data_IF_884333266454
#
_entry.id   IF_884333266454
#
_cell.length_a   1.000
_cell.length_b   1.000
_cell.length_c   1.000
_cell.angle_alpha   90.00
_cell.angle_beta   90.00
_cell.angle_gamma   90.00
#
_symmetry.space_group_name_H-M   'P 1'
#
loop_
_entity.id
_entity.type
_entity.pdbx_description
1 polymer ?
#
# COMPACT_ATOMS: atom_id res chain seq x y z
N UNK A 1 -7.95 38.27 -38.64
CA UNK A 1 -7.91 36.92 -39.10
C UNK A 1 -6.36 36.54 -38.08
N UNK A 2 -7.29 35.02 -37.54
CA UNK A 2 -5.96 34.66 -36.94
C UNK A 2 -4.86 34.52 -37.53
N UNK A 3 -3.72 34.31 -36.92
CA UNK A 3 -2.48 34.37 -37.86
C UNK A 3 -1.61 33.24 -38.10
N UNK A 4 -1.43 32.86 -39.42
CA UNK A 4 -0.97 31.52 -40.03
C UNK A 4 -0.52 30.76 -39.06
N UNK A 5 0.66 31.41 -38.11
CA UNK A 5 1.33 30.67 -37.13
C UNK A 5 -0.09 29.73 -35.66
N UNK A 6 -0.89 31.43 -35.91
CA UNK A 6 -1.48 30.21 -34.99
C UNK A 6 -2.89 28.80 -35.52
N UNK A 7 -3.11 29.28 -36.79
CA UNK A 7 -3.93 28.53 -37.56
C UNK A 7 -2.74 27.23 -37.48
N UNK A 8 -1.77 27.12 -37.45
CA UNK A 8 -0.94 25.71 -37.29
C UNK A 8 -0.54 25.31 -36.57
N UNK A 9 -0.78 26.42 -35.34
CA UNK A 9 -0.05 25.57 -33.94
C UNK A 9 -1.72 24.68 -33.68
N UNK A 10 -2.53 25.47 -34.02
CA UNK A 10 -4.38 24.81 -33.30
C UNK A 10 -4.79 23.73 -34.38
N UNK A 11 -3.69 23.25 -35.24
CA UNK A 11 -4.12 22.16 -35.97
C UNK A 11 -3.42 21.02 -35.61
N UNK A 12 -1.94 21.20 -35.23
CA UNK A 12 -1.06 20.45 -34.32
C UNK A 12 -1.94 20.13 -32.97
N UNK A 13 -2.36 21.17 -31.89
CA UNK A 13 -2.74 20.65 -30.96
C UNK A 13 -3.70 19.53 -31.00
N UNK A 14 -5.15 19.95 -31.76
CA UNK A 14 -6.36 19.41 -32.36
C UNK A 14 -5.32 17.63 -33.00
N UNK A 15 -4.33 17.96 -33.58
CA UNK A 15 -4.05 16.49 -33.73
C UNK A 15 -3.43 15.71 -32.49
N UNK A 16 -2.65 16.71 -31.42
CA UNK A 16 -2.27 16.13 -29.93
C UNK A 16 -3.44 15.58 -29.53
N UNK A 17 -4.29 16.31 -29.51
CA UNK A 17 -5.08 15.96 -28.49
C UNK A 17 -6.22 14.85 -28.81
N UNK A 18 -6.78 14.42 -30.53
CA UNK A 18 -7.00 13.39 -30.91
C UNK A 18 -6.37 11.94 -30.56
N UNK A 19 -4.48 12.02 -30.52
CA UNK A 19 -4.28 11.01 -30.37
C UNK A 19 -3.90 10.76 -29.00
N UNK A 20 -4.25 12.05 -27.86
CA UNK A 20 -4.37 11.55 -27.12
C UNK A 20 -5.72 10.47 -26.22
N UNK A 21 -6.71 11.31 -26.70
CA UNK A 21 -8.39 10.36 -26.68
C UNK A 21 -7.97 9.12 -26.73
N UNK A 22 -7.63 8.70 -27.90
CA UNK A 22 -7.36 7.44 -28.56
C UNK A 22 -6.68 6.48 -27.75
N UNK A 23 -5.69 7.12 -27.05
CA UNK A 23 -4.51 6.19 -26.86
C UNK A 23 -5.17 6.15 -25.25
N UNK A 24 -5.47 7.11 -24.62
CA UNK A 24 -6.18 6.67 -22.76
C UNK A 24 -7.59 6.03 -23.27
N UNK A 25 -8.23 6.16 -24.32
CA UNK A 25 -9.07 4.67 -24.89
C UNK A 25 -9.08 3.73 -24.75
N UNK A 26 -7.27 3.77 -25.24
CA UNK A 26 -7.05 2.25 -25.68
C UNK A 26 -6.16 1.64 -24.12
N UNK A 27 -5.86 2.29 -23.60
CA UNK A 27 -5.68 1.99 -21.99
C UNK A 27 -6.85 1.66 -21.02
N UNK A 28 -7.73 2.37 -21.13
CA UNK A 28 -9.01 2.29 -20.17
C UNK A 28 -9.65 0.81 -20.75
N UNK A 29 -9.39 0.77 -21.91
CA UNK A 29 -10.05 -1.04 -22.51
C UNK A 29 -9.10 -1.67 -22.28
N UNK A 30 -8.10 -1.81 -22.10
CA UNK A 30 -6.81 -2.55 -21.91
C UNK A 30 -7.07 -2.83 -20.27
N UNK A 31 -7.48 -1.73 -19.49
CA UNK A 31 -8.19 -1.94 -17.87
C UNK A 31 -9.00 -2.70 -17.64
N UNK A 32 -10.27 -2.32 -18.60
CA UNK A 32 -11.39 -2.69 -18.39
C UNK A 32 -11.19 -4.37 -19.00
N UNK A 33 -10.76 -4.79 -19.66
CA UNK A 33 -10.27 -6.32 -20.20
C UNK A 33 -9.39 -7.07 -18.87
N UNK A 34 -8.16 -6.50 -18.42
CA UNK A 34 -7.75 -7.15 -17.43
C UNK A 34 -8.60 -7.42 -15.72
N UNK A 35 -9.84 -6.21 -15.75
CA UNK A 35 -10.57 -6.36 -14.51
C UNK A 35 -11.86 -7.42 -15.08
N UNK A 36 -12.16 -7.71 -15.71
CA UNK A 36 -12.92 -8.55 -16.68
C UNK A 36 -12.36 -10.41 -16.67
N UNK A 37 -11.03 -9.97 -16.90
CA UNK A 37 -10.10 -11.34 -16.87
C UNK A 37 -10.27 -11.80 -15.54
N UNK A 38 -9.60 -10.29 -14.68
CA UNK A 38 -9.59 -11.30 -13.45
C UNK A 38 -10.62 -11.32 -12.64
N UNK A 39 -12.00 -11.09 -12.86
CA UNK A 39 -13.28 -10.95 -12.50
C UNK A 39 -13.52 -12.73 -12.48
N UNK A 40 -13.25 -13.48 -14.19
CA UNK A 40 -14.20 -13.97 -14.79
C UNK A 40 -13.05 -15.15 -14.80
N UNK A 41 -11.78 -15.46 -13.87
CA UNK A 41 -10.62 -16.15 -13.57
C UNK A 41 -11.22 -16.40 -11.92
N UNK A 42 -11.78 -15.76 -10.95
CA UNK A 42 -12.22 -15.95 -9.72
C UNK A 42 -13.46 -16.45 -9.53
N UNK A 43 -14.32 -15.91 -10.56
CA UNK A 43 -15.82 -16.89 -10.74
C UNK A 43 -15.64 -18.30 -10.88
N UNK A 44 -14.52 -18.87 -11.96
CA UNK A 44 -14.40 -19.80 -12.60
C UNK A 44 -13.49 -20.82 -11.28
N UNK A 45 -12.58 -20.16 -10.65
CA UNK A 45 -12.55 -20.58 -9.15
C UNK A 45 -13.14 -21.10 -8.18
N UNK A 46 -14.05 -20.15 -8.23
CA UNK A 46 -15.31 -20.01 -7.18
C UNK A 46 -16.22 -21.11 -7.33
N UNK A 47 -16.56 -21.27 -8.69
CA UNK A 47 -17.40 -22.19 -8.97
C UNK A 47 -17.11 -23.86 -9.23
N UNK A 48 -15.31 -24.24 -9.36
CA UNK A 48 -14.88 -25.32 -9.56
C UNK A 48 -14.82 -25.54 -8.26
N UNK A 49 -14.63 -24.74 -6.75
CA UNK A 49 -14.55 -25.06 -5.49
C UNK A 49 -15.78 -25.36 -5.01
N UNK A 50 -17.17 -25.18 -5.22
CA UNK A 50 -18.25 -25.41 -5.49
C UNK A 50 -18.96 -26.95 -5.63
N UNK A 51 -18.72 -26.91 -7.13
CA UNK A 51 -18.88 -27.88 -7.54
C UNK A 51 -18.47 -29.66 -6.58
N UNK A 52 -16.78 -28.95 -6.27
CA UNK A 52 -15.69 -30.04 -5.54
C UNK A 52 -16.70 -30.16 -4.09
N UNK A 53 -17.57 -29.29 -3.29
CA UNK A 53 -17.75 -29.30 -2.26
C UNK A 53 -18.94 -30.29 -2.75
N UNK A 54 -20.33 -29.39 -3.43
CA UNK A 54 -21.38 -30.34 -3.53
C UNK A 54 -21.35 -32.30 -3.89
N UNK A 55 -19.86 -32.26 -4.89
CA UNK A 55 -19.67 -33.88 -4.90
C UNK A 55 -19.50 -34.66 -3.90
N UNK A 56 -18.48 -34.01 -2.77
CA UNK A 56 -18.17 -34.56 -1.45
C UNK A 56 -19.48 -34.69 -0.74
N UNK A 57 -20.43 -33.75 -0.93
CA UNK A 57 -21.58 -33.94 -0.27
C UNK A 57 -22.43 -34.83 -0.68
N UNK A 58 -22.65 -35.31 -1.91
CA UNK A 58 -23.37 -36.12 -2.37
C UNK A 58 -22.31 -37.59 -1.74
N UNK A 59 -21.39 -37.77 -2.04
CA UNK A 59 -20.60 -39.18 -1.52
C UNK A 59 -20.77 -39.20 -0.22
N UNK A 60 -21.23 -38.65 0.72
CA UNK A 60 -21.07 -38.48 1.96
C UNK A 60 -22.45 -38.94 2.24
N UNK A 61 -23.48 -38.54 1.65
CA UNK A 61 -25.58 -39.36 1.89
C UNK A 61 -25.76 -40.70 1.30
N UNK A 62 -25.47 -40.96 0.35
CA UNK A 62 -25.03 -42.75 -0.06
C UNK A 62 -24.38 -43.40 0.85
N UNK A 63 -23.84 -43.12 1.80
CA UNK A 63 -23.23 -44.15 2.84
C UNK A 63 -24.07 -44.28 4.60
N UNK A 64 -25.38 -43.60 4.50
CA UNK A 64 -26.18 -43.67 5.62
C UNK A 64 -27.25 -44.40 5.32
N UNK A 65 -27.34 -45.27 4.24
CA UNK A 65 -28.64 -46.00 4.30
C UNK A 65 -28.08 -47.66 3.64
N UNK A 66 -27.63 -48.09 4.71
CA UNK A 66 -27.09 -49.52 4.68
C UNK A 66 -26.19 -49.89 6.01
N UNK A 67 -26.86 -50.12 7.04
CA UNK A 67 -26.65 -51.84 7.38
C UNK A 67 -26.58 -51.66 8.91
N UNK A 68 -27.78 -52.58 9.22
CA UNK A 68 -28.12 -53.19 10.83
C UNK A 68 -27.19 -54.45 11.10
N UNK A 69 -26.47 -54.51 11.91
CA UNK A 69 -25.50 -55.24 12.38
C UNK A 69 -26.80 -56.79 12.69
N UNK A 70 -26.44 -57.76 13.05
CA UNK A 70 -24.91 -58.42 13.98
C UNK A 70 -24.09 -59.92 13.57
N UNK A 71 -23.38 -59.97 13.90
CA UNK A 71 -22.68 -61.44 15.08
C UNK A 71 -22.41 -62.59 13.71
N UNK A 72 -21.21 -63.37 13.91
CA UNK A 72 -20.66 -63.96 15.08
C UNK A 72 -19.38 -64.96 14.35
N UNK A 73 -18.50 -65.68 15.03
CA UNK A 73 -17.19 -66.36 14.63
C UNK A 73 -17.38 -67.04 13.59
N UNK A 74 -16.37 -68.12 13.20
CA UNK A 74 -14.90 -68.08 13.88
C UNK A 74 -14.22 -69.42 12.51
N UNK A 75 -12.84 -69.18 12.15
CA UNK A 75 -12.30 -70.24 11.81
C UNK A 75 -10.68 -70.55 11.40
N UNK A 76 -9.83 -70.36 12.59
CA UNK A 76 -8.35 -71.47 11.94
C UNK A 76 -7.70 -71.11 10.67
N UNK A 77 -6.94 -71.48 10.19
CA UNK A 77 -5.43 -71.62 11.02
C UNK A 77 -4.37 -71.88 9.68
N UNK A 78 -3.60 -71.11 10.15
CA UNK A 78 -1.95 -71.85 9.34
C UNK A 78 -0.83 -70.76 9.87
N UNK A 79 -0.35 -71.36 11.07
CA UNK A 79 1.24 -70.97 11.66
C UNK A 79 2.50 -71.33 10.67
N UNK A 80 3.32 -70.29 10.47
CA UNK A 80 4.59 -70.15 10.71
C UNK A 80 5.77 -69.43 10.62
N UNK A 81 6.68 -68.76 11.83
CA UNK A 81 7.67 -68.26 11.98
C UNK A 81 7.29 -66.63 12.75
N UNK A 82 7.97 -66.35 13.82
CA UNK A 82 8.62 -67.12 15.14
C UNK A 82 10.40 -66.61 13.99
N UNK A 83 10.64 -65.58 14.41
CA UNK A 83 11.84 -65.55 15.86
C UNK A 83 12.20 -64.19 16.23
N UNK A 84 12.44 -63.80 17.42
CA UNK A 84 13.08 -62.27 17.68
C UNK A 84 12.16 -61.48 18.16
N UNK A 85 11.51 -61.06 19.29
CA UNK A 85 11.85 -61.11 20.72
C UNK A 85 12.91 -60.70 21.01
N UNK A 86 12.80 -59.67 21.78
CA UNK A 86 13.55 -59.38 23.29
C UNK A 86 14.59 -58.11 23.01
N UNK A 87 13.40 -56.89 23.28
CA UNK A 87 13.96 -55.71 24.21
C UNK A 87 13.11 -54.70 24.15
N UNK A 88 12.08 -54.76 24.66
CA UNK A 88 11.08 -54.12 25.27
C UNK A 88 9.90 -54.11 26.31
N UNK A 89 10.83 -54.83 27.43
CA UNK A 89 9.94 -55.01 28.43
C UNK A 89 10.89 -54.04 29.28
N UNK A 90 10.81 -52.74 29.53
CA UNK A 90 11.10 -51.80 30.23
C UNK A 90 10.47 -50.72 30.47
N UNK A 91 8.70 -50.85 30.05
CA UNK A 91 8.22 -49.87 30.08
C UNK A 91 7.23 -50.35 31.58
N UNK A 92 7.65 -49.85 32.92
CA UNK A 92 6.71 -49.72 33.73
C UNK A 92 7.28 -49.20 35.29
N UNK A 93 8.58 -48.06 34.82
CA UNK A 93 9.35 -47.82 36.11
C UNK A 93 9.81 -46.59 35.75
N UNK A 94 9.39 -45.91 34.96
CA UNK A 94 9.84 -44.34 34.83
C UNK A 94 8.67 -43.05 34.64
N UNK A 95 7.62 -43.39 35.42
CA UNK A 95 5.94 -42.63 34.78
C UNK A 95 5.86 -41.85 36.29
N UNK A 96 7.56 -41.44 37.08
CA UNK A 96 6.94 -40.87 38.18
C UNK A 96 7.81 -40.04 38.37
N UNK A 97 8.89 -39.22 37.57
CA UNK A 97 9.80 -38.25 37.70
C UNK A 97 9.86 -37.36 36.17
N UNK A 98 9.01 -36.94 36.40
CA UNK A 98 8.90 -35.45 35.01
C UNK A 98 7.69 -34.38 34.84
N UNK A 99 7.09 -34.75 36.22
CA UNK A 99 6.15 -33.61 36.23
C UNK A 99 6.77 -32.33 37.13
N UNK A 100 7.64 -31.81 36.32
CA UNK A 100 7.79 -30.30 36.07
C UNK A 100 8.62 -29.81 35.09
N UNK A 101 7.70 -29.71 34.11
CA UNK A 101 8.32 -28.87 32.93
C UNK A 101 6.91 -27.25 33.04
N UNK A 102 7.81 -26.56 34.07
CA UNK A 102 7.20 -25.29 33.75
C UNK A 102 7.36 -24.55 32.51
N UNK A 103 6.54 -24.25 31.82
CA UNK A 103 5.77 -23.74 30.62
C UNK A 103 6.22 -22.15 30.27
N UNK A 104 7.67 -22.98 29.65
CA UNK A 104 8.12 -21.89 28.69
C UNK A 104 7.05 -21.09 28.33
N UNK A 105 6.73 -19.54 27.86
CA UNK A 105 5.76 -18.78 27.47
C UNK A 105 5.95 -19.33 25.68
N UNK A 106 4.74 -19.64 25.06
CA UNK A 106 4.93 -19.59 23.43
C UNK A 106 6.25 -19.28 23.08
N UNK A 107 6.93 -19.84 22.09
CA UNK A 107 8.28 -19.10 21.65
C UNK A 107 7.52 -18.73 20.11
N UNK A 108 7.16 -17.48 20.12
CA UNK A 108 6.46 -16.71 18.67
C UNK A 108 7.77 -17.21 17.71
N UNK A 109 7.63 -18.54 17.25
CA UNK A 109 8.53 -17.72 15.74
C UNK A 109 8.55 -16.93 14.41
N UNK A 110 8.36 -15.74 15.30
CA UNK A 110 8.66 -15.12 13.61
C UNK A 110 8.84 -15.78 12.21
N UNK A 111 7.87 -15.52 11.32
CA UNK A 111 7.68 -16.45 10.40
C UNK A 111 9.03 -15.27 9.30
N UNK A 112 9.79 -15.65 8.09
CA UNK A 112 10.49 -15.70 7.65
C UNK A 112 10.12 -14.00 6.93
N UNK A 113 8.90 -13.73 6.75
CA UNK A 113 8.51 -12.57 6.08
C UNK A 113 8.82 -11.41 7.03
N UNK A 114 8.02 -11.88 8.57
CA UNK A 114 8.28 -10.81 10.15
C UNK A 114 9.54 -10.59 10.04
N UNK A 115 10.27 -11.58 9.94
CA UNK A 115 12.02 -11.03 9.73
C UNK A 115 12.44 -9.79 8.93
N UNK A 116 12.06 -9.89 7.77
CA UNK A 116 12.15 -8.83 6.89
C UNK A 116 11.81 -7.30 7.13
N UNK A 117 10.54 -7.32 8.16
CA UNK A 117 9.63 -6.11 8.70
C UNK A 117 10.53 -5.28 9.53
N UNK A 118 11.68 -4.52 9.89
CA UNK A 118 12.47 -3.78 10.39
C UNK A 118 11.48 -3.18 11.44
N UNK A 119 10.65 -2.07 10.29
CA UNK A 119 9.96 -0.99 10.62
C UNK A 119 8.39 -1.98 11.06
N UNK A 120 7.58 -1.47 12.01
CA UNK A 120 6.35 -1.71 12.03
C UNK A 120 5.42 -0.67 10.79
N UNK A 121 4.57 -0.86 9.91
CA UNK A 121 3.69 -0.10 9.21
C UNK A 121 2.28 0.50 10.07
N UNK A 122 2.14 1.42 11.09
CA UNK A 122 1.49 2.04 11.32
C UNK A 122 0.30 2.23 10.25
N UNK A 123 -0.78 2.13 10.68
CA UNK A 123 -2.20 2.42 9.91
C UNK A 123 -2.51 4.17 10.35
N UNK A 124 -2.25 4.37 11.56
CA UNK A 124 -2.19 5.78 11.76
C UNK A 124 -1.20 6.42 12.33
N UNK A 125 -0.91 6.97 11.72
CA UNK A 125 0.92 8.24 11.72
C UNK A 125 0.31 9.37 12.92
N UNK A 126 1.63 8.90 13.40
CA UNK A 126 2.14 9.69 14.74
C UNK A 126 2.07 11.01 14.90
N UNK A 127 2.59 11.76 13.76
CA UNK A 127 2.62 12.54 13.21
C UNK A 127 1.69 13.17 12.39
N UNK A 128 1.30 14.42 12.06
CA UNK A 128 0.30 15.09 11.19
C UNK A 128 1.71 15.35 9.88
N UNK A 129 1.01 15.10 8.76
CA UNK A 129 2.28 15.57 7.80
C UNK A 129 2.46 17.05 7.70
N UNK A 130 1.89 17.36 8.25
CA UNK A 130 2.20 19.13 8.18
C UNK A 130 3.81 19.15 9.60
N UNK A 131 3.64 18.34 10.25
CA UNK A 131 4.79 18.84 11.13
C UNK A 131 5.45 17.72 10.67
N UNK A 132 5.71 16.32 9.98
CA UNK A 132 6.74 15.67 9.82
C UNK A 132 7.10 16.43 8.43
N UNK A 133 6.91 17.01 7.44
CA UNK A 133 7.51 18.09 6.36
C UNK A 133 8.12 18.77 6.81
N UNK A 134 7.78 19.82 7.48
CA UNK A 134 8.78 20.85 8.02
C UNK A 134 9.70 20.46 8.64
N UNK A 135 10.04 19.24 9.87
CA UNK A 135 11.22 18.64 10.77
C UNK A 135 12.00 17.75 9.84
N UNK A 136 11.47 17.11 8.48
CA UNK A 136 12.04 16.05 8.03
C UNK A 136 13.78 16.39 7.78
N UNK A 137 14.10 17.50 7.24
CA UNK A 137 15.88 18.01 7.03
C UNK A 137 16.40 18.23 8.58
N UNK A 138 15.50 18.08 9.67
CA UNK A 138 16.35 17.72 11.52
C UNK A 138 16.57 16.83 12.08
N UNK A 139 15.97 15.11 10.93
CA UNK A 139 16.41 13.69 11.59
C UNK A 139 17.51 13.46 11.34
N UNK A 140 18.33 12.92 12.70
CA UNK A 140 19.58 12.63 12.60
C UNK A 140 19.48 11.53 13.40
N UNK A 141 20.51 11.27 13.61
CA UNK A 141 20.87 9.62 14.02
C UNK A 141 22.26 10.07 15.35
N UNK A 142 22.16 9.94 16.64
CA UNK A 142 22.54 10.25 17.39
C UNK A 142 24.47 10.23 16.93
N UNK A 143 25.31 11.18 17.21
CA UNK A 143 26.33 10.85 16.83
C UNK A 143 27.27 10.67 18.25
N UNK A 144 28.63 10.84 18.46
CA UNK A 144 29.40 10.88 19.43
C UNK A 144 29.78 11.50 20.14
N UNK A 145 29.45 12.87 19.47
CA UNK A 145 29.51 13.96 19.81
C UNK A 145 28.40 15.01 20.64
N UNK A 146 27.25 13.79 20.76
CA UNK A 146 26.25 14.09 21.55
C UNK A 146 26.34 13.68 23.18
N UNK A 147 27.24 12.91 22.79
CA UNK A 147 28.01 12.93 24.64
C UNK A 147 27.11 11.65 25.28
N UNK A 148 26.57 10.78 24.23
CA UNK A 148 26.22 9.09 24.40
C UNK A 148 27.61 8.51 25.04
N UNK A 149 27.21 8.03 26.26
CA UNK A 149 28.66 6.64 26.26
C UNK A 149 28.71 5.31 25.67
N UNK A 150 26.94 5.03 25.21
CA UNK A 150 27.61 4.17 24.53
C UNK A 150 26.32 4.15 23.19
N UNK A 151 26.57 4.08 22.04
CA UNK A 151 25.81 4.03 20.78
C UNK A 151 25.35 2.71 19.82
N UNK A 152 24.32 1.73 20.64
CA UNK A 152 24.13 0.89 19.87
C UNK A 152 22.47 0.77 18.72
N UNK A 153 23.42 0.14 17.83
CA UNK A 153 22.14 0.42 16.87
C UNK A 153 21.30 -1.01 16.50
N UNK A 154 20.29 -1.64 17.30
CA UNK A 154 20.57 -2.84 17.20
C UNK A 154 19.55 -3.16 16.09
N UNK A 155 18.76 -2.46 15.72
CA UNK A 155 18.13 -2.97 14.20
C UNK A 155 19.15 -2.66 12.68
N UNK A 156 20.03 -1.87 12.83
CA UNK A 156 20.99 -1.91 11.81
C UNK A 156 22.72 -2.14 12.67
N UNK A 157 22.83 -3.24 11.78
CA UNK A 157 24.53 -3.87 12.08
C UNK A 157 25.32 -2.73 12.12
N UNK A 158 25.60 -1.48 11.89
CA UNK A 158 26.57 -0.36 11.59
C UNK A 158 26.08 0.32 11.41
N UNK A 159 26.36 1.60 12.15
CA UNK A 159 26.51 2.90 12.11
C UNK A 159 25.93 3.82 10.77
N UNK A 160 26.92 3.17 9.78
CA UNK A 160 26.82 3.57 8.57
C UNK A 160 25.89 3.15 7.62
N UNK A 161 25.11 2.12 7.56
CA UNK A 161 24.16 1.44 7.10
C UNK A 161 22.84 1.98 7.79
N UNK A 162 22.82 2.24 9.07
CA UNK A 162 21.64 3.40 9.66
C UNK A 162 21.84 4.69 9.13
N UNK A 163 22.93 5.43 8.91
CA UNK A 163 22.80 6.58 8.02
C UNK A 163 22.68 6.64 6.94
N UNK A 164 22.76 5.66 5.92
CA UNK A 164 22.66 5.15 4.75
C UNK A 164 21.15 5.61 4.62
N UNK A 165 20.47 4.32 5.46
CA UNK A 165 18.61 4.03 5.41
C UNK A 165 18.29 5.40 5.77
N UNK A 166 18.45 6.31 6.73
CA UNK A 166 17.47 7.79 7.31
C UNK A 166 18.40 8.63 5.85
N UNK A 167 19.07 8.46 5.23
CA UNK A 167 19.14 9.63 3.96
C UNK A 167 18.27 9.35 3.36
N UNK A 168 18.06 7.56 2.60
CA UNK A 168 17.25 7.29 1.44
C UNK A 168 15.96 7.69 2.26
N UNK A 169 16.02 7.13 3.37
CA UNK A 169 14.24 7.61 3.74
C UNK A 169 13.86 9.24 3.54
N UNK A 170 14.75 9.99 4.10
CA UNK A 170 14.71 10.66 4.35
C UNK A 170 14.08 11.95 2.63
N UNK A 171 14.91 11.39 1.46
CA UNK A 171 14.91 11.63 -0.01
C UNK A 171 13.58 10.75 -0.52
N UNK A 172 13.34 9.98 0.11
CA UNK A 172 12.27 9.23 -0.60
C UNK A 172 10.70 9.80 0.32
N UNK A 173 11.29 10.03 1.43
CA UNK A 173 9.72 11.25 1.73
C UNK A 173 9.91 13.01 1.34
N UNK A 174 10.78 13.15 1.17
CA UNK A 174 10.94 14.54 0.33
C UNK A 174 10.14 14.38 -0.86
N UNK A 175 10.48 13.47 -1.67
CA UNK A 175 10.26 13.13 -3.11
C UNK A 175 7.99 13.07 -2.79
N UNK A 176 8.19 12.95 -1.63
CA UNK A 176 6.44 12.09 -1.67
C UNK A 176 5.38 12.68 -0.91
N UNK A 177 6.47 14.17 -0.65
CA UNK A 177 5.86 15.17 1.03
C UNK A 177 5.40 15.67 -0.03
N UNK A 178 4.37 16.85 0.28
CA UNK A 178 3.89 18.32 -0.65
C UNK A 178 5.12 19.04 0.28
N UNK A 179 5.46 19.91 0.15
CA UNK A 179 6.15 21.60 -0.06
C UNK A 179 5.68 22.08 0.88
N UNK A 180 5.35 22.61 2.10
CA UNK A 180 4.54 23.69 2.59
C UNK A 180 5.13 24.80 2.92
N UNK A 181 6.59 24.80 2.61
CA UNK A 181 7.03 26.15 3.09
C UNK A 181 7.74 27.15 1.65
N UNK A 182 6.95 26.66 0.37
CA UNK A 182 6.95 27.85 -0.43
C UNK A 182 6.71 29.09 -0.85
N UNK A 183 7.21 29.56 -0.63
CA UNK A 183 7.42 31.46 -0.46
C UNK A 183 7.65 31.49 -2.50
N UNK A 184 6.98 32.62 -2.65
CA UNK A 184 6.79 33.01 -3.75
C UNK A 184 7.88 34.13 -4.19
N UNK A 185 9.18 33.55 -5.04
CA UNK A 185 10.35 34.24 -5.24
C UNK A 185 10.00 35.69 -5.35
N UNK A 186 11.16 36.25 -5.22
CA UNK A 186 10.98 37.93 -5.54
C UNK A 186 10.33 38.18 -6.42
N UNK A 187 11.45 37.49 -7.93
CA UNK A 187 10.81 37.79 -9.29
C UNK A 187 8.92 38.07 -9.53
N UNK A 188 8.68 36.91 -8.70
CA UNK A 188 6.93 36.56 -8.51
C UNK A 188 6.09 37.97 -7.85
N UNK A 189 6.79 38.25 -6.53
CA UNK A 189 6.55 39.94 -5.83
C UNK A 189 6.36 40.72 -6.75
N UNK A 190 7.28 40.89 -7.69
CA UNK A 190 7.61 42.47 -8.23
C UNK A 190 6.50 42.49 -9.12
N UNK A 191 6.60 41.04 -10.05
CA UNK A 191 5.59 40.93 -11.37
C UNK A 191 3.91 40.98 -10.49
N UNK A 192 4.09 40.56 -9.49
CA UNK A 192 2.36 40.51 -8.89
C UNK A 192 2.40 42.14 -8.44
N UNK A 193 3.30 42.68 -7.70
CA UNK A 193 3.20 44.31 -7.49
C UNK A 193 2.72 45.31 -8.56
N UNK A 194 3.81 45.35 -9.87
CA UNK A 194 3.18 45.85 -11.02
C UNK A 194 1.86 45.30 -11.46
N UNK A 195 1.40 43.87 -11.82
CA UNK A 195 -0.19 43.78 -12.04
C UNK A 195 -1.01 43.98 -11.38
N UNK A 196 -1.06 44.25 -10.15
CA UNK A 196 -1.97 44.99 -9.36
C UNK A 196 -1.99 46.23 -9.79
N UNK A 197 -1.11 46.85 -10.35
CA UNK A 197 -0.75 48.32 -10.11
C UNK A 197 -1.71 48.31 -11.70
N UNK A 198 -1.72 47.90 -12.14
CA UNK A 198 -2.04 48.00 -13.91
C UNK A 198 -3.80 47.88 -14.13
N UNK A 199 -4.11 46.83 -12.99
CA UNK A 199 -5.74 46.79 -12.66
C UNK A 199 -6.06 47.50 -12.18
N UNK A 200 -5.32 48.34 -11.10
CA UNK A 200 -6.16 49.56 -10.53
C UNK A 200 -6.39 50.55 -11.41
N UNK A 201 -4.89 50.74 -12.18
CA UNK A 201 -5.15 51.83 -13.43
C UNK A 201 -6.71 51.69 -14.27
N UNK A 202 -6.49 50.42 -14.81
CA UNK A 202 -8.19 49.85 -15.30
C UNK A 202 -8.94 49.97 -14.64
N UNK A 203 -9.15 49.73 -13.51
CA UNK A 203 -10.28 49.75 -13.02
C UNK A 203 -10.74 51.37 -12.72
N UNK A 204 -9.66 52.65 -12.62
CA UNK A 204 -10.01 53.88 -12.43
C UNK A 204 -10.23 54.23 -13.82
N UNK A 205 -9.68 53.78 -14.43
CA UNK A 205 -10.14 54.34 -16.08
C UNK A 205 -11.83 53.86 -16.70
N UNK A 206 -11.60 52.86 -16.12
CA UNK A 206 -13.35 52.55 -16.60
C UNK A 206 -14.11 52.43 -15.58
N UNK A 207 -13.91 53.16 -14.43
CA UNK A 207 -14.73 54.25 -13.25
C UNK A 207 -15.19 55.61 -13.74
N UNK A 208 -14.28 55.98 -14.83
CA UNK A 208 -13.80 57.50 -14.99
C UNK A 208 -15.15 57.55 -16.07
N UNK A 209 -15.00 56.37 -17.09
CA UNK A 209 -15.83 56.52 -18.19
C UNK A 209 -17.08 56.01 -17.34
N UNK A 210 -17.32 55.17 -16.55
CA UNK A 210 -18.64 55.06 -16.66
C UNK A 210 -19.50 56.48 -15.62
N UNK A 211 -18.82 57.21 -15.07
CA UNK A 211 -18.79 58.28 -14.06
C UNK A 211 -19.24 59.90 -15.41
N UNK A 212 -18.35 59.23 -16.49
CA UNK A 212 -18.84 60.32 -18.04
C UNK A 212 -19.83 60.05 -18.53
N UNK A 213 -19.72 58.62 -18.66
CA UNK A 213 -21.11 58.28 -19.52
C UNK A 213 -22.75 58.72 -18.61
N UNK A 214 -22.58 58.27 -17.67
CA UNK A 214 -23.66 58.77 -16.67
C UNK A 214 -23.85 60.21 -16.73
N UNK A 215 -22.82 61.28 -16.53
CA UNK A 215 -22.68 63.02 -16.43
C UNK A 215 -23.45 63.23 -17.62
N UNK A 216 -23.34 62.72 -19.15
CA UNK A 216 -23.78 63.06 -19.89
C UNK A 216 -25.22 62.54 -20.73
N UNK A 217 -25.49 61.25 -20.16
CA UNK A 217 -26.61 60.98 -19.94
C UNK A 217 -27.63 61.83 -19.16
N UNK A 218 -27.34 62.47 -17.82
CA UNK A 218 -27.72 63.06 -16.55
C UNK A 218 -28.12 64.58 -17.44
N UNK A 219 -26.68 64.80 -17.88
CA UNK A 219 -26.87 66.70 -19.11
C UNK A 219 -27.84 66.65 -20.11
N UNK A 220 -28.50 65.93 -20.78
CA UNK A 220 -29.09 65.34 -22.35
C UNK A 220 -31.10 65.33 -21.47
N UNK A 221 -31.24 64.95 -19.90
CA UNK A 221 -32.32 64.82 -19.66
C UNK A 221 -32.76 66.35 -19.17
#
# INVERSE_FOLDING_TARGET
>A
TPSDWFQQKWVEWQKALQQWHAKHGEYKASVAKKEAAKAAKKAAAAAKEAAKKEAAAKESEEKKEGDAAPMDEDKEEKAEKKDEEKEEKKEEEEEEDKMEVEEEPPKVTLTAEEKKIVFFKSVTPDLTSYTLSTSLAQFTLPEKDDGFDDIKYEWSKTNSKAQEYLKTWISDKKLTTRVEDLTPSDWFQQKWVEWQKALQQWHAKHGEYKASVAKKEAAKA
#
